data_IF_080676041654
#
_entry.id   IF_080676041654
#
_cell.length_a   1.000
_cell.length_b   1.000
_cell.length_c   1.000
_cell.angle_alpha   90.00
_cell.angle_beta   90.00
_cell.angle_gamma   90.00
#
_symmetry.space_group_name_H-M   'P 1'
#
loop_
_entity.id
_entity.type
_entity.pdbx_description
1 polymer ?
#
# COMPACT_ATOMS: atom_id res chain seq x y z
N UNK A 1 3.62 -42.99 5.46
CA UNK A 1 4.70 -42.40 5.33
C UNK A 1 4.68 -41.44 4.54
N UNK A 2 4.23 -39.97 5.51
CA UNK A 2 4.36 -38.78 4.93
C UNK A 2 5.83 -38.38 5.35
N UNK A 3 6.11 -37.57 3.97
CA UNK A 3 7.24 -36.69 3.78
C UNK A 3 7.05 -35.51 4.12
N UNK A 4 6.96 -34.64 5.04
CA UNK A 4 7.30 -33.23 5.31
C UNK A 4 8.36 -32.76 4.20
N UNK A 5 7.83 -31.85 3.02
CA UNK A 5 8.77 -31.11 2.31
C UNK A 5 8.84 -30.04 3.27
N UNK A 6 10.58 -29.71 3.12
CA UNK A 6 10.92 -28.71 3.93
C UNK A 6 10.70 -27.44 2.98
N UNK A 7 10.68 -26.24 3.00
CA UNK A 7 10.18 -25.29 2.05
C UNK A 7 11.47 -24.28 2.34
N UNK A 8 12.43 -24.67 1.60
CA UNK A 8 13.72 -23.81 0.98
C UNK A 8 13.87 -22.55 1.14
N UNK A 9 13.55 -21.32 2.10
CA UNK A 9 13.21 -20.44 1.73
C UNK A 9 14.40 -19.78 1.71
N UNK A 10 14.98 -19.02 -0.56
CA UNK A 10 15.73 -18.31 -0.54
C UNK A 10 15.57 -17.01 0.09
N UNK A 11 16.31 -17.14 0.98
CA UNK A 11 17.01 -15.38 1.67
C UNK A 11 18.05 -14.82 0.30
N UNK A 12 17.73 -14.50 -0.36
CA UNK A 12 18.87 -13.04 -0.89
C UNK A 12 19.09 -12.79 -0.19
N UNK A 13 20.52 -12.99 0.52
CA UNK A 13 21.36 -11.85 1.28
C UNK A 13 21.59 -10.89 0.66
N UNK A 14 21.13 -9.70 0.57
CA UNK A 14 21.48 -8.66 0.13
C UNK A 14 22.78 -7.76 1.45
N UNK A 15 23.29 -8.36 1.45
CA UNK A 15 24.46 -8.32 1.83
C UNK A 15 25.84 -6.90 0.63
N UNK A 16 24.99 -6.83 -0.04
CA UNK A 16 25.88 -5.30 -0.55
C UNK A 16 25.23 -3.78 -0.28
N UNK A 17 24.19 -3.92 0.67
CA UNK A 17 23.42 -3.01 1.01
C UNK A 17 23.67 -2.16 2.28
N UNK A 18 24.24 -3.09 2.98
CA UNK A 18 24.78 -2.50 4.63
C UNK A 18 25.94 -1.95 4.85
N UNK A 19 26.74 -1.76 3.88
CA UNK A 19 27.72 -0.58 3.69
C UNK A 19 27.51 0.59 3.42
N UNK A 20 26.49 1.18 3.04
CA UNK A 20 25.76 2.66 2.95
C UNK A 20 25.71 3.46 3.82
N UNK A 21 25.41 2.30 5.47
CA UNK A 21 24.61 2.78 6.51
C UNK A 21 25.76 3.45 7.67
N UNK A 22 26.55 3.00 7.64
CA UNK A 22 27.61 2.98 9.15
C UNK A 22 28.60 3.97 8.28
N UNK A 23 28.74 5.15 7.25
CA UNK A 23 29.21 6.24 6.84
C UNK A 23 28.94 7.61 7.87
N UNK A 24 29.67 7.61 8.85
CA UNK A 24 29.00 8.97 9.67
C UNK A 24 29.29 10.28 8.60
N UNK A 25 27.89 10.72 8.37
CA UNK A 25 27.36 11.64 7.51
C UNK A 25 28.86 12.85 8.12
N UNK A 26 29.56 13.72 7.24
CA UNK A 26 29.92 14.64 7.74
C UNK A 26 29.29 15.94 7.93
N UNK A 27 29.72 16.96 8.74
CA UNK A 27 28.92 18.17 8.95
C UNK A 27 28.43 18.72 7.80
N UNK A 28 29.98 18.80 6.81
CA UNK A 28 29.07 19.56 5.57
C UNK A 28 27.51 18.78 4.75
N UNK A 29 27.32 17.69 4.66
CA UNK A 29 26.50 16.63 4.52
C UNK A 29 25.64 16.96 5.00
N UNK A 30 25.45 17.19 6.27
CA UNK A 30 24.46 17.38 7.32
C UNK A 30 23.77 18.91 7.04
N UNK A 31 24.73 19.58 6.46
CA UNK A 31 24.20 21.56 6.53
C UNK A 31 23.69 21.83 5.21
N UNK A 32 22.53 21.30 5.03
CA UNK A 32 21.88 22.01 3.56
C UNK A 32 21.52 20.71 2.13
N UNK A 33 22.15 19.45 2.46
CA UNK A 33 22.75 18.91 1.17
C UNK A 33 21.44 17.67 1.58
N UNK A 34 20.82 17.33 2.82
CA UNK A 34 20.09 16.26 3.02
C UNK A 34 18.67 16.93 2.36
N UNK A 35 18.38 16.47 1.17
CA UNK A 35 16.83 16.48 0.26
C UNK A 35 16.03 15.43 1.16
N UNK A 36 15.54 15.67 2.32
CA UNK A 36 14.96 14.37 2.66
C UNK A 36 13.77 14.30 2.33
N UNK A 37 13.21 13.37 1.27
CA UNK A 37 12.09 13.49 0.24
C UNK A 37 10.67 13.43 1.32
N UNK A 38 10.02 14.49 1.38
CA UNK A 38 8.83 14.81 2.39
C UNK A 38 7.96 13.91 1.72
N UNK A 39 6.73 12.85 2.52
CA UNK A 39 5.46 12.63 1.23
C UNK A 39 4.74 13.15 2.13
N UNK A 40 2.99 13.22 1.86
CA UNK A 40 2.13 13.47 2.02
C UNK A 40 1.75 12.15 2.18
N UNK A 41 0.53 11.94 3.12
CA UNK A 41 -0.58 10.76 3.23
C UNK A 41 0.18 9.59 3.38
N UNK A 42 1.28 9.67 4.50
CA UNK A 42 1.65 8.30 4.14
C UNK A 42 0.96 7.22 5.11
N UNK A 43 -0.25 6.97 5.20
CA UNK A 43 -0.87 5.82 5.67
C UNK A 43 -1.54 5.15 4.15
N UNK A 44 -1.43 5.89 3.04
CA UNK A 44 -1.26 4.75 1.97
C UNK A 44 -0.31 3.61 1.35
N UNK A 45 0.34 4.09 2.91
CA UNK A 45 1.94 3.00 2.85
C UNK A 45 1.59 1.69 3.40
N UNK A 46 0.35 2.12 4.17
CA UNK A 46 0.42 1.15 5.68
C UNK A 46 -0.24 -0.32 4.53
N UNK A 47 0.36 -1.34 5.06
CA UNK A 47 -0.45 -2.26 4.66
C UNK A 47 -1.92 -3.22 5.25
N UNK A 48 -2.89 -3.23 4.24
CA UNK A 48 -4.42 -3.25 4.37
C UNK A 48 -5.23 -4.07 4.97
N UNK A 49 -4.18 -5.36 4.77
CA UNK A 49 -4.40 -6.91 5.31
C UNK A 49 -3.42 -7.43 5.73
N UNK A 50 -4.04 -8.36 7.31
CA UNK A 50 -3.19 -9.15 7.75
C UNK A 50 -2.63 -10.06 7.25
N UNK A 51 -2.91 -10.65 6.19
CA UNK A 51 -2.44 -12.08 5.84
C UNK A 51 -0.84 -11.10 5.20
N UNK A 52 -0.90 -10.32 4.15
CA UNK A 52 0.14 -9.62 3.54
C UNK A 52 1.33 -9.09 4.63
N UNK A 53 0.19 -8.53 5.73
CA UNK A 53 1.48 -8.09 6.74
C UNK A 53 1.98 -9.41 7.33
N UNK A 54 1.59 -10.33 7.75
CA UNK A 54 1.61 -10.91 8.67
C UNK A 54 3.20 -12.31 7.53
N UNK A 55 3.07 -11.86 6.45
CA UNK A 55 4.19 -12.32 5.37
C UNK A 55 5.03 -11.21 5.00
N UNK A 56 5.35 -10.44 5.93
CA UNK A 56 6.40 -9.43 5.64
C UNK A 56 6.11 -8.46 4.61
N UNK A 57 4.84 -8.14 3.99
CA UNK A 57 3.98 -6.98 3.22
C UNK A 57 4.29 -7.81 1.94
N UNK A 58 4.58 -8.96 1.51
CA UNK A 58 4.17 -9.76 0.42
C UNK A 58 3.12 -9.79 0.15
N UNK A 59 2.47 -9.34 -1.58
CA UNK A 59 1.53 -9.41 -2.06
C UNK A 59 1.47 -9.27 -3.74
N UNK A 60 2.32 -8.64 -4.31
CA UNK A 60 2.54 -8.24 -5.65
C UNK A 60 2.10 -9.15 -6.37
N UNK A 61 2.69 -11.02 -6.42
CA UNK A 61 3.20 -11.96 -6.80
C UNK A 61 2.07 -13.20 -6.55
N UNK A 62 1.29 -13.04 -5.32
CA UNK A 62 0.68 -14.22 -4.70
C UNK A 62 -0.16 -15.18 -5.72
N UNK A 63 -0.03 -16.26 -5.26
CA UNK A 63 -1.08 -17.60 -6.32
C UNK A 63 -2.11 -17.51 -5.10
N UNK A 64 -3.28 -17.74 -5.54
CA UNK A 64 -4.96 -18.15 -5.12
C UNK A 64 -4.58 -16.30 -4.59
N UNK A 65 -5.17 -15.41 -5.18
CA UNK A 65 -5.48 -13.68 -5.05
C UNK A 65 -6.94 -13.75 -4.41
N UNK A 66 -7.32 -13.26 -3.28
CA UNK A 66 -8.27 -12.73 -2.99
C UNK A 66 -8.88 -11.31 -2.90
N UNK A 67 -9.78 -10.80 -2.64
CA UNK A 67 -10.37 -9.62 -2.70
C UNK A 67 -9.16 -8.28 -1.93
N UNK A 68 -8.00 -8.75 -0.90
CA UNK A 68 -7.10 -7.56 -0.84
C UNK A 68 -5.83 -7.41 -1.73
N UNK A 69 -5.85 -8.55 -2.92
CA UNK A 69 -4.97 -8.63 -3.68
C UNK A 69 -5.09 -7.16 -4.85
N UNK A 70 -6.36 -6.85 -5.21
CA UNK A 70 -6.24 -5.50 -6.06
C UNK A 70 -5.26 -4.14 -5.17
N UNK A 71 -5.23 -4.14 -3.95
CA UNK A 71 -4.31 -3.29 -3.49
C UNK A 71 -2.96 -3.19 -3.70
N UNK A 72 -2.46 -4.66 -3.66
CA UNK A 72 -1.65 -5.28 -4.37
C UNK A 72 -0.75 -4.98 -5.37
N UNK A 73 -1.81 -5.83 -6.65
CA UNK A 73 -1.48 -6.20 -7.89
C UNK A 73 -3.00 -6.32 -8.74
N UNK A 74 -3.14 -5.61 -9.30
CA UNK A 74 -4.80 -5.67 -9.62
C UNK A 74 -4.72 -6.04 -10.64
N UNK A 75 -4.03 -6.69 -11.52
CA UNK A 75 -3.69 -7.54 -12.48
C UNK A 75 -3.89 -8.86 -12.07
N UNK A 76 -3.39 -8.92 -10.97
CA UNK A 76 -3.70 -10.40 -10.39
C UNK A 76 -5.09 -10.64 -9.96
N UNK A 77 -6.41 -10.30 -9.61
CA UNK A 77 -7.76 -10.38 -9.66
C UNK A 77 -7.87 -11.30 -10.16
N UNK A 78 -7.66 -11.26 -11.92
CA UNK A 78 -8.57 -11.89 -13.17
C UNK A 78 -8.21 -13.58 -12.35
N UNK A 79 -6.77 -13.98 -12.01
CA UNK A 79 -7.31 -15.04 -11.48
C UNK A 79 -7.42 -15.66 -10.33
N UNK A 80 -8.22 -14.70 -9.68
CA UNK A 80 -9.44 -15.52 -7.93
C UNK A 80 -9.47 -16.58 -8.80
N UNK A 81 -10.16 -17.19 -8.20
CA UNK A 81 -11.20 -18.45 -7.59
C UNK A 81 -12.43 -18.34 -7.75
N UNK A 82 -13.01 -17.19 -7.34
CA UNK A 82 -14.36 -16.59 -7.29
C UNK A 82 -14.70 -15.52 -8.17
N UNK A 83 -16.11 -15.71 -8.36
CA UNK A 83 -16.45 -14.45 -9.35
C UNK A 83 -16.03 -13.02 -8.67
N UNK A 84 -16.48 -13.14 -7.55
CA UNK A 84 -16.90 -11.91 -6.67
C UNK A 84 -15.95 -12.23 -5.22
N UNK A 85 -15.43 -11.48 -4.78
CA UNK A 85 -15.08 -11.34 -3.18
C UNK A 85 -15.26 -10.18 -2.23
N UNK A 86 -15.37 -9.89 -1.02
CA UNK A 86 -15.24 -9.02 -0.55
C UNK A 86 -14.48 -9.28 0.80
N UNK A 87 -13.99 -8.00 1.36
CA UNK A 87 -13.12 -8.17 2.40
C UNK A 87 -12.95 -6.64 3.41
N UNK A 88 -12.91 -7.12 4.91
CA UNK A 88 -12.48 -6.10 5.80
C UNK A 88 -11.60 -6.41 6.42
N UNK A 89 -10.84 -5.17 7.15
CA UNK A 89 -9.69 -5.30 7.80
C UNK A 89 -9.87 -4.10 8.73
N UNK A 90 -9.66 -4.45 10.02
CA UNK A 90 -9.16 -3.19 11.24
C UNK A 90 -7.94 -3.77 11.79
N UNK A 91 -7.42 -2.46 11.74
CA UNK A 91 -6.13 -2.90 12.32
C UNK A 91 -5.85 -1.80 13.68
N UNK A 92 -5.45 -1.76 14.95
CA UNK A 92 -6.05 -0.77 15.79
C UNK A 92 -4.01 -0.59 16.03
N UNK A 93 -3.89 0.90 15.97
CA UNK A 93 -2.38 1.20 15.64
C UNK A 93 -1.84 1.66 16.72
N UNK A 94 -0.81 0.71 16.95
CA UNK A 94 -0.23 1.49 18.78
C UNK A 94 -1.26 1.26 19.92
N UNK A 95 -1.91 -0.03 19.69
CA UNK A 95 -2.65 0.13 20.68
C UNK A 95 -2.45 0.10 22.43
N UNK A 96 -1.14 -0.18 22.65
CA UNK A 96 -0.32 -0.03 23.62
C UNK A 96 -0.12 1.29 24.26
N UNK A 97 -0.38 2.24 23.25
CA UNK A 97 0.42 3.56 23.60
C UNK A 97 -0.93 4.44 23.53
N UNK A 98 -1.60 4.54 22.48
CA UNK A 98 -2.62 5.20 22.58
C UNK A 98 -4.25 4.25 21.61
N UNK A 99 -5.10 4.24 21.96
CA UNK A 99 -6.73 3.64 22.37
C UNK A 99 -7.12 3.76 21.24
N UNK A 100 -7.32 4.99 20.19
CA UNK A 100 -7.86 5.45 19.70
C UNK A 100 -7.35 5.27 18.42
N UNK A 101 -6.51 5.21 17.94
CA UNK A 101 -5.47 5.32 16.71
C UNK A 101 -5.97 3.83 16.01
N UNK A 102 -6.90 4.18 15.11
CA UNK A 102 -6.80 2.40 13.63
C UNK A 102 -7.17 3.13 12.51
N UNK A 103 -6.40 1.73 11.59
CA UNK A 103 -6.60 1.55 10.71
C UNK A 103 -7.94 0.66 10.22
N UNK A 104 -8.48 1.05 9.20
CA UNK A 104 -9.99 0.36 8.30
C UNK A 104 -9.33 0.19 6.85
N UNK A 105 -9.67 -0.86 6.62
CA UNK A 105 -9.39 -1.44 5.18
C UNK A 105 -10.81 -1.87 4.56
N UNK A 106 -11.27 -1.90 3.81
CA UNK A 106 -12.67 -2.35 2.88
C UNK A 106 -12.04 -2.65 1.79
N UNK A 107 -12.58 -4.14 1.04
CA UNK A 107 -12.22 -4.21 -0.52
C UNK A 107 -13.16 -5.05 -1.17
N UNK A 108 -13.45 -4.95 -2.22
CA UNK A 108 -14.64 -6.47 -2.95
C UNK A 108 -14.04 -6.29 -4.56
N UNK A 109 -14.15 -7.17 -4.85
CA UNK A 109 -14.07 -7.25 -6.27
C UNK A 109 -15.00 -7.96 -7.37
N UNK A 110 -15.39 -8.08 -8.76
CA UNK A 110 -16.33 -8.68 -9.15
C UNK A 110 -15.38 -8.76 -10.81
N UNK A 111 -15.26 -10.32 -11.23
CA UNK A 111 -15.06 -10.35 -12.63
C UNK A 111 -15.75 -10.05 -13.49
N UNK A 112 -15.54 -9.26 -14.63
CA UNK A 112 -16.52 -8.99 -15.99
C UNK A 112 -16.16 -9.86 -16.62
N UNK A 113 -16.78 -10.97 -17.19
CA UNK A 113 -16.64 -11.41 -18.23
C UNK A 113 -15.55 -12.94 -17.97
N UNK A 114 -14.70 -13.27 -18.79
CA UNK A 114 -14.33 -14.40 -18.54
C UNK A 114 -12.41 -13.65 -18.10
N UNK A 115 -11.94 -12.37 -18.69
CA UNK A 115 -10.74 -11.97 -19.10
C UNK A 115 -10.57 -10.62 -18.42
N UNK A 116 -11.08 -9.66 -17.31
CA UNK A 116 -11.45 -9.00 -16.91
C UNK A 116 -12.15 -8.73 -15.65
N UNK A 117 -11.28 -8.03 -14.55
CA UNK A 117 -11.85 -7.71 -13.03
C UNK A 117 -12.40 -6.41 -12.98
N UNK A 118 -12.73 -5.91 -12.03
CA UNK A 118 -13.10 -4.50 -11.27
C UNK A 118 -12.91 -4.74 -9.88
N UNK A 119 -12.54 -4.10 -9.28
CA UNK A 119 -12.40 -3.85 -7.71
C UNK A 119 -12.74 -2.63 -7.40
N UNK A 120 -13.22 -2.02 -5.61
CA UNK A 120 -13.39 -0.66 -5.35
C UNK A 120 -12.91 -1.10 -3.90
N UNK A 121 -12.13 -0.48 -3.67
CA UNK A 121 -11.77 -0.46 -2.22
C UNK A 121 -11.42 0.79 -1.34
N UNK A 122 -11.88 1.26 -0.06
CA UNK A 122 -11.79 2.34 1.15
C UNK A 122 -10.96 2.10 2.34
N UNK A 123 -10.16 3.00 2.46
CA UNK A 123 -9.03 2.60 3.43
C UNK A 123 -9.48 4.06 4.41
N UNK A 124 -9.69 4.00 5.44
CA UNK A 124 -9.68 4.69 6.72
C UNK A 124 -8.72 4.91 7.76
N UNK A 125 -8.31 6.50 7.87
CA UNK A 125 -6.94 5.73 9.21
C UNK A 125 -7.67 7.14 9.83
N UNK A 126 -7.51 6.93 11.43
CA UNK A 126 -8.01 7.34 12.82
C UNK A 126 -6.99 7.68 13.81
N UNK A 127 -6.42 9.15 13.46
CA UNK A 127 -5.39 9.31 14.21
C UNK A 127 -5.05 9.78 15.56
N UNK A 128 -6.87 9.85 16.35
CA UNK A 128 -7.07 9.67 17.41
C UNK A 128 -7.72 11.35 17.44
N UNK A 129 -7.73 11.22 19.02
CA UNK A 129 -8.43 12.52 19.62
C UNK A 129 -7.33 13.17 20.21
N UNK A 130 -7.26 14.50 19.39
CA UNK A 130 -6.42 15.58 19.72
C UNK A 130 -6.79 16.45 21.10
N UNK A 131 -6.78 16.71 21.69
CA UNK A 131 -7.07 17.95 22.51
C UNK A 131 -6.00 19.39 22.35
N UNK A 132 -6.66 20.46 22.02
CA UNK A 132 -5.86 21.24 21.83
C UNK A 132 -6.07 22.49 22.95
N UNK A 133 -5.00 23.13 23.41
CA UNK A 133 -4.70 23.74 24.83
C UNK A 133 -4.12 25.57 24.14
N UNK A 134 -4.34 26.48 25.22
CA UNK A 134 -3.93 27.66 25.18
C UNK A 134 -2.30 27.46 25.73
N UNK A 135 -1.91 28.86 25.82
CA UNK A 135 -0.37 28.76 26.67
C UNK A 135 -0.69 28.87 27.68
N UNK A 136 -1.38 28.73 28.77
CA UNK A 136 -1.82 28.16 29.67
C UNK A 136 -2.11 26.70 30.53
N UNK A 137 -2.35 26.37 28.95
CA UNK A 137 -2.95 24.51 29.34
C UNK A 137 -4.10 24.51 29.43
N UNK A 138 -5.03 25.46 29.48
CA UNK A 138 -6.52 25.10 29.40
C UNK A 138 -6.82 24.42 27.84
N UNK A 139 -7.84 23.76 27.75
CA UNK A 139 -8.54 23.49 26.97
C UNK A 139 -9.29 24.11 26.02
N UNK A 140 -8.93 24.33 25.14
CA UNK A 140 -9.53 25.04 23.75
C UNK A 140 -10.43 24.49 22.81
N UNK A 141 -10.40 23.03 22.74
CA UNK A 141 -11.34 22.51 22.23
C UNK A 141 -10.77 20.77 21.85
N UNK A 142 -11.04 20.01 21.17
CA UNK A 142 -10.66 18.76 20.38
C UNK A 142 -10.91 18.51 19.08
N UNK A 143 -10.40 17.80 18.24
CA UNK A 143 -10.50 17.20 16.77
C UNK A 143 -9.86 15.99 16.69
N UNK A 144 -10.64 15.08 15.91
CA UNK A 144 -9.78 13.87 15.83
C UNK A 144 -9.72 14.01 13.83
N UNK A 145 -7.92 14.19 13.63
CA UNK A 145 -7.46 14.07 12.41
C UNK A 145 -7.54 12.60 11.79
N UNK A 146 -8.13 12.91 10.46
CA UNK A 146 -8.25 11.29 10.11
C UNK A 146 -7.87 11.95 8.08
N UNK A 147 -8.08 10.65 7.90
CA UNK A 147 -7.33 10.26 6.60
C UNK A 147 -8.09 9.35 5.90
N UNK A 148 -8.64 9.38 4.90
CA UNK A 148 -9.44 8.65 3.54
C UNK A 148 -8.34 8.30 2.13
N UNK A 149 -9.17 7.29 1.57
CA UNK A 149 -8.04 7.22 0.47
C UNK A 149 -10.09 6.39 -0.04
N UNK A 150 -10.40 6.44 -1.65
CA UNK A 150 -11.33 5.53 -2.53
C UNK A 150 -10.26 5.42 -3.84
N UNK A 151 -10.49 4.05 -3.75
CA UNK A 151 -9.87 3.41 -4.79
C UNK A 151 -10.88 2.39 -5.74
N UNK A 152 -10.94 2.52 -7.11
CA UNK A 152 -11.71 2.26 -8.22
C UNK A 152 -10.13 1.41 -9.21
N UNK A 153 -10.49 0.44 -9.44
CA UNK A 153 -9.51 -0.86 -10.38
C UNK A 153 -10.28 -1.49 -11.43
N UNK A 154 -9.97 -1.49 -12.35
CA UNK A 154 -9.68 -2.04 -13.33
C UNK A 154 -8.47 -3.02 -14.18
N UNK A 155 -8.95 -4.54 -14.05
CA UNK A 155 -7.81 -5.40 -14.57
C UNK A 155 -8.09 -6.00 -15.63
N UNK A 156 -7.58 -6.29 -17.56
CA UNK A 156 -7.71 -6.84 -17.98
C UNK A 156 -6.56 -8.16 -18.29
N UNK A 157 -6.69 -9.03 -18.87
CA UNK A 157 -5.93 -10.26 -19.54
C UNK A 157 -5.77 -10.09 -20.96
N UNK A 158 -4.59 -10.09 -21.18
CA UNK A 158 -4.15 -9.63 -23.14
C UNK A 158 -3.79 -11.02 -23.43
N UNK A 159 -3.18 -11.55 -22.80
CA UNK A 159 -2.85 -13.07 -23.65
C UNK A 159 -3.12 -14.09 -21.96
N UNK A 160 -2.41 -15.27 -22.04
CA UNK A 160 -2.60 -16.34 -21.19
C UNK A 160 -2.02 -16.35 -20.46
N UNK A 161 -0.72 -15.70 -20.51
CA UNK A 161 0.48 -15.14 -19.42
C UNK A 161 0.52 -14.21 -19.28
N UNK A 162 -0.34 -12.95 -20.00
CA UNK A 162 0.13 -11.48 -19.32
C UNK A 162 -1.34 -10.91 -18.80
N UNK A 163 -1.47 -9.89 -17.88
CA UNK A 163 -2.58 -9.21 -17.42
C UNK A 163 -1.74 -8.51 -17.05
N UNK A 164 -2.71 -7.11 -16.91
CA UNK A 164 -2.51 -6.13 -16.78
C UNK A 164 -3.49 -4.95 -15.99
N UNK A 165 -3.38 -4.18 -15.03
CA UNK A 165 -4.18 -3.39 -13.95
C UNK A 165 -3.80 -2.09 -13.84
N UNK A 166 -5.26 -0.96 -12.91
CA UNK A 166 -4.81 0.06 -12.92
C UNK A 166 -5.69 0.24 -11.91
N UNK A 167 -5.16 1.31 -10.83
CA UNK A 167 -6.60 1.53 -9.74
C UNK A 167 -6.36 3.38 -10.32
N UNK A 168 -7.52 3.66 -9.96
CA UNK A 168 -7.45 5.30 -9.70
C UNK A 168 -7.90 5.50 -8.28
N UNK A 169 -7.16 6.45 -7.47
CA UNK A 169 -7.49 6.40 -5.96
C UNK A 169 -7.74 8.22 -5.77
N UNK A 170 -8.58 8.20 -5.10
CA UNK A 170 -9.00 9.91 -5.02
C UNK A 170 -8.70 9.48 -3.17
N UNK A 171 -7.69 10.78 -2.45
CA UNK A 171 -7.20 10.94 -1.72
C UNK A 171 -7.66 12.29 -0.58
N UNK A 172 -8.29 12.42 0.64
CA UNK A 172 -8.63 13.16 1.34
C UNK A 172 -7.50 12.85 2.86
N UNK A 173 -6.61 13.91 3.46
CA UNK A 173 -6.64 14.06 4.41
C UNK A 173 -6.86 15.17 5.24
N UNK A 174 -7.04 14.95 6.40
CA UNK A 174 -7.36 16.23 7.19
C UNK A 174 -6.52 16.18 8.56
N UNK A 175 -5.66 16.82 8.53
CA UNK A 175 -4.85 16.38 9.95
C UNK A 175 -5.00 17.80 10.81
N UNK A 176 -5.43 18.97 10.14
CA UNK A 176 -5.02 20.33 11.16
C UNK A 176 -6.45 20.92 11.57
N UNK A 177 -7.66 20.25 11.39
CA UNK A 177 -9.02 20.66 11.57
C UNK A 177 -9.66 21.91 10.90
N UNK A 178 -9.07 21.83 10.05
CA UNK A 178 -9.71 23.53 9.16
C UNK A 178 -9.06 24.40 9.87
N UNK A 179 -7.67 24.99 10.68
CA UNK A 179 -7.72 25.85 11.79
C UNK A 179 -6.91 27.10 11.18
N UNK A 180 -6.81 28.12 11.38
CA UNK A 180 -5.77 28.99 11.25
C UNK A 180 -4.80 29.19 12.58
N UNK A 181 -3.26 29.60 12.01
CA UNK A 181 -2.04 29.04 12.83
C UNK A 181 -1.06 30.19 12.11
N UNK A 182 -0.77 31.24 13.25
CA UNK A 182 0.66 32.28 12.93
C UNK A 182 -0.10 33.04 11.21
N UNK A 183 -1.33 33.09 11.20
CA UNK A 183 -2.13 34.07 10.42
C UNK A 183 -1.59 33.37 8.50
N UNK A 184 -1.66 31.90 9.10
CA UNK A 184 -1.82 30.93 7.72
C UNK A 184 -2.62 30.23 7.68
N UNK A 185 -4.21 29.93 7.20
CA UNK A 185 -4.88 29.08 6.80
C UNK A 185 -5.13 27.80 6.52
N UNK A 186 -4.99 26.56 6.94
CA UNK A 186 -5.18 25.43 7.34
C UNK A 186 -6.60 24.75 6.82
N UNK A 187 -6.11 23.64 5.71
CA UNK A 187 -7.69 23.00 5.51
C UNK A 187 -7.23 21.35 4.87
N UNK A 188 -8.59 21.51 4.61
CA UNK A 188 -7.94 19.51 4.36
C UNK A 188 -7.35 19.52 3.32
N UNK A 189 -6.17 18.43 3.11
CA UNK A 189 -6.08 18.46 1.59
C UNK A 189 -6.58 17.83 0.84
N UNK A 190 -6.98 17.46 -0.35
CA UNK A 190 -7.06 16.55 -1.39
C UNK A 190 -6.60 16.10 -2.44
N UNK A 191 -6.39 15.18 -2.76
CA UNK A 191 -5.54 14.49 -3.71
C UNK A 191 -5.67 13.65 -4.67
N UNK A 192 -4.92 12.95 -6.01
CA UNK A 192 -5.93 12.06 -6.68
C UNK A 192 -4.54 11.55 -7.11
N UNK A 193 -4.17 9.84 -6.87
CA UNK A 193 -3.57 9.02 -7.80
C UNK A 193 -3.88 7.78 -8.42
N UNK A 194 -2.80 7.32 -9.29
CA UNK A 194 -3.26 6.17 -9.97
C UNK A 194 -2.29 5.23 -9.56
N UNK A 195 -2.62 3.55 -9.69
CA UNK A 195 -1.12 2.50 -9.60
C UNK A 195 -1.37 2.02 -11.05
N UNK A 196 -0.36 1.46 -11.59
CA UNK A 196 -0.22 0.28 -12.88
C UNK A 196 0.85 -0.93 -12.27
N UNK A 197 -0.23 -1.61 -12.63
CA UNK A 197 -0.09 -3.08 -12.37
C UNK A 197 0.03 -3.83 -13.14
N UNK A 198 1.02 -4.70 -13.30
CA UNK A 198 1.69 -6.11 -14.24
C UNK A 198 2.15 -7.62 -13.85
N UNK A 199 1.25 -8.45 -14.33
CA UNK A 199 1.55 -10.02 -13.81
C UNK A 199 2.10 -10.54 -15.05
N UNK A 200 2.89 -11.41 -14.96
CA UNK A 200 3.19 -12.65 -15.72
C UNK A 200 3.48 -13.88 -14.87
N UNK A 201 2.56 -14.89 -15.67
CA UNK A 201 2.40 -16.41 -15.31
C UNK A 201 2.84 -17.12 -16.31
N UNK A 202 3.82 -18.28 -16.11
CA UNK A 202 4.40 -19.12 -17.02
C UNK A 202 4.19 -20.93 -16.16
N UNK A 203 4.17 -21.44 -16.77
CA UNK A 203 4.25 -23.08 -15.68
C UNK A 203 5.48 -23.97 -16.93
N UNK A 204 6.12 -24.39 -16.25
CA UNK A 204 7.49 -25.18 -16.73
C UNK A 204 7.18 -26.59 -15.84
N UNK A 205 7.51 -27.53 -17.21
CA UNK A 205 7.55 -28.79 -17.25
C UNK A 205 8.86 -29.17 -15.54
N UNK A 206 8.39 -29.74 -14.37
CA UNK A 206 8.92 -30.42 -14.15
C UNK A 206 9.25 -31.47 -13.96
N UNK A 207 11.03 -31.58 -13.64
CA UNK A 207 11.38 -33.25 -13.57
C UNK A 207 10.65 -34.31 -13.08
N UNK A 208 8.96 -34.15 -12.17
CA UNK A 208 8.58 -35.22 -11.48
C UNK A 208 7.34 -35.59 -12.40
N UNK A 209 7.00 -34.94 -13.48
CA UNK A 209 5.97 -34.83 -14.31
C UNK A 209 4.58 -34.37 -14.41
N UNK A 210 5.34 -33.40 -13.34
CA UNK A 210 4.05 -32.46 -13.21
C UNK A 210 4.72 -31.05 -14.05
N UNK A 211 3.63 -29.71 -13.32
CA UNK A 211 4.52 -28.29 -14.15
C UNK A 211 4.65 -27.45 -12.44
N UNK A 212 5.59 -26.47 -12.68
CA UNK A 212 5.60 -25.66 -11.69
C UNK A 212 4.80 -24.41 -12.43
N UNK A 213 4.38 -23.63 -11.39
CA UNK A 213 3.74 -22.36 -11.29
C UNK A 213 5.12 -21.02 -11.42
N UNK A 214 5.46 -20.31 -11.92
CA UNK A 214 6.14 -19.08 -11.76
C UNK A 214 5.31 -17.85 -12.08
N UNK A 215 5.53 -17.19 -11.39
CA UNK A 215 4.74 -15.70 -11.46
C UNK A 215 5.58 -14.45 -10.74
N UNK A 216 5.43 -13.05 -11.79
CA UNK A 216 6.16 -12.21 -11.66
C UNK A 216 5.21 -10.66 -11.79
N UNK A 217 5.55 -10.27 -10.88
CA UNK A 217 4.50 -9.35 -10.79
C UNK A 217 5.19 -7.96 -9.93
N UNK A 218 4.93 -6.63 -10.59
CA UNK A 218 5.19 -5.32 -10.41
C UNK A 218 3.50 -4.48 -10.44
N UNK A 219 3.85 -3.87 -9.41
CA UNK A 219 3.30 -2.33 -8.94
C UNK A 219 3.96 -1.53 -8.56
N UNK A 220 3.53 -0.14 -9.69
CA UNK A 220 3.79 0.85 -9.42
C UNK A 220 3.13 1.78 -8.50
N UNK A 221 3.00 2.33 -7.67
CA UNK A 221 1.65 2.66 -6.92
C UNK A 221 1.93 4.72 -6.88
N UNK A 222 0.61 5.08 -6.70
CA UNK A 222 0.59 6.10 -5.68
C UNK A 222 1.77 7.04 -6.67
N UNK A 223 1.21 6.92 -8.19
CA UNK A 223 1.73 8.19 -9.72
C UNK A 223 0.48 9.07 -9.11
N UNK A 224 0.70 10.18 -8.45
CA UNK A 224 -0.32 11.00 -8.26
C UNK A 224 0.18 12.62 -8.34
N UNK A 225 -1.03 13.48 -7.91
CA UNK A 225 -0.79 15.22 -7.78
C UNK A 225 -0.11 14.79 -6.68
N UNK A 226 0.60 16.60 -6.38
CA UNK A 226 0.82 17.03 -5.31
C UNK A 226 -0.63 17.50 -4.12
N UNK A 227 -0.10 17.77 -3.06
CA UNK A 227 -0.87 18.09 -2.29
C UNK A 227 -0.41 18.98 -1.38
N UNK A 228 -1.03 19.56 -0.65
CA UNK A 228 -0.90 20.46 0.56
C UNK A 228 -1.67 20.78 1.25
N UNK A 229 -1.51 21.49 2.74
CA UNK A 229 -3.13 21.67 3.74
C UNK A 229 -3.23 23.14 3.56
N UNK A 230 -1.83 24.20 2.90
CA UNK A 230 -2.16 25.76 2.67
C UNK A 230 -1.55 26.14 1.65
N UNK A 231 -2.40 27.32 1.01
CA UNK A 231 -1.58 27.92 -0.29
C UNK A 231 -0.41 28.40 -0.27
N UNK A 232 -0.11 28.88 1.21
CA UNK A 232 1.16 29.59 1.76
C UNK A 232 2.17 28.31 1.72
N UNK A 233 1.94 26.89 1.75
CA UNK A 233 2.96 26.20 1.51
C UNK A 233 3.42 25.23 0.16
N UNK A 234 4.57 24.70 0.92
CA UNK A 234 5.14 23.94 -0.35
C UNK A 234 4.35 22.75 -0.50
N UNK A 235 3.86 22.13 -1.68
CA UNK A 235 3.26 20.77 -2.18
C UNK A 235 4.06 19.67 -2.17
N UNK A 236 3.85 18.92 -1.83
CA UNK A 236 4.19 17.53 -1.63
C UNK A 236 3.87 16.25 -2.36
N UNK A 237 4.84 15.65 -2.77
CA UNK A 237 4.33 14.20 -3.34
C UNK A 237 3.05 13.21 -2.40
N UNK A 238 2.38 12.75 -3.28
CA UNK A 238 1.75 11.53 -2.81
C UNK A 238 3.50 10.32 -3.07
N UNK A 239 3.11 9.25 -1.81
CA UNK A 239 4.24 8.39 -1.31
C UNK A 239 4.44 7.37 -2.83
N UNK A 240 4.87 8.02 -4.04
CA UNK A 240 4.85 6.64 -5.13
C UNK A 240 6.09 5.62 -4.57
N UNK A 241 5.34 4.58 -4.89
CA UNK A 241 6.20 3.79 -4.65
C UNK A 241 5.93 2.27 -5.87
N UNK A 242 7.20 1.65 -5.78
CA UNK A 242 7.56 0.28 -7.01
C UNK A 242 7.76 -1.26 -6.06
N UNK A 243 6.87 -1.97 -6.12
CA UNK A 243 7.24 -2.91 -5.71
C UNK A 243 6.94 -3.98 -7.23
N UNK A 244 7.89 -5.00 -6.77
CA UNK A 244 8.40 -5.99 -7.63
C UNK A 244 8.32 -7.50 -6.91
N UNK A 245 7.67 -8.29 -7.30
CA UNK A 245 7.41 -9.67 -6.63
C UNK A 245 8.12 -10.92 -7.73
N UNK A 246 8.32 -12.07 -7.15
CA UNK A 246 8.51 -13.38 -7.91
C UNK A 246 7.58 -14.39 -6.78
N UNK A 247 6.72 -15.19 -7.51
CA UNK A 247 5.86 -16.04 -6.73
C UNK A 247 6.51 -17.43 -7.89
N UNK A 248 6.54 -18.85 -6.88
CA UNK A 248 6.76 -19.93 -7.69
C UNK A 248 5.87 -20.83 -6.71
N UNK A 249 5.33 -22.16 -7.37
CA UNK A 249 4.65 -22.94 -6.78
C UNK A 249 4.92 -24.41 -7.66
N UNK A 250 5.38 -24.92 -6.37
CA UNK A 250 5.54 -26.91 -7.12
C UNK A 250 4.69 -27.42 -6.47
N UNK A 251 3.81 -28.37 -7.59
CA UNK A 251 2.67 -29.08 -7.01
C UNK A 251 3.23 -30.60 -6.95
N UNK A 252 3.32 -30.87 -5.56
CA UNK A 252 3.97 -32.02 -5.05
C UNK A 252 2.75 -33.65 -5.71
#
# INVERSE_FOLDING_TARGET
>A
MKKTATIALFTISSWGFLQSQNRPLSSKELAGQLNTVTTMVPFLTITPDSRSAAMGDVGVALFDPDANSGSWNMANLINAKNKTGFSMSYAPWLRNLVSDVGFSYLTGYSKVGANSAVSGAMRYFSLGNIQFTDFDGNPTGQFTPNEFALDGGYATQFTKKFSMGVNLRFVYSNLTGNRAYNGIDYKAATGGAGDVNLLYKTEVKSNNGGYDKIQFGLNIQNIGSKMTYSSKEKRDFVPTNLKMGVGYSHKI
#
